data_IF_940746495001
#
_entry.id   IF_940746495001
#
_cell.length_a   1.000
_cell.length_b   1.000
_cell.length_c   1.000
_cell.angle_alpha   90.00
_cell.angle_beta   90.00
_cell.angle_gamma   90.00
#
_symmetry.space_group_name_H-M   'P 1'
#
loop_
_entity.id
_entity.type
_entity.pdbx_description
1 polymer ?
#
# COMPACT_ATOMS: atom_id res chain seq x y z
N UNK A 1 -13.59 -10.63 -3.25
CA UNK A 1 -13.38 -9.28 -3.54
C UNK A 1 -12.84 -8.65 -3.31
N UNK A 2 -11.87 -7.77 -3.54
CA UNK A 2 -11.15 -6.69 -3.05
C UNK A 2 -11.37 -5.57 -2.96
N UNK A 3 -11.50 -4.33 -2.32
CA UNK A 3 -12.22 -3.23 -2.29
C UNK A 3 -11.48 -2.15 -1.53
N UNK A 4 -11.81 -0.63 -1.62
CA UNK A 4 -11.09 0.03 -1.13
C UNK A 4 -12.24 1.41 -0.82
N UNK A 5 -12.45 1.76 0.16
CA UNK A 5 -13.39 2.85 0.74
C UNK A 5 -12.37 4.08 1.19
N UNK A 6 -12.96 5.69 1.22
CA UNK A 6 -12.38 6.45 1.06
C UNK A 6 -12.78 7.27 2.38
N UNK A 7 -13.34 6.62 4.10
CA UNK A 7 -13.95 7.45 4.20
C UNK A 7 -14.64 8.70 4.57
N UNK A 8 -12.99 9.33 4.71
CA UNK A 8 -12.71 10.98 4.88
C UNK A 8 -12.33 11.71 3.91
N UNK A 9 -13.19 11.09 2.51
CA UNK A 9 -13.05 11.67 1.18
C UNK A 9 -11.68 11.09 0.12
N UNK A 10 -11.77 11.57 -0.56
CA UNK A 10 -10.31 11.13 -2.05
C UNK A 10 -9.49 12.18 -1.71
N UNK A 11 -8.45 11.68 -2.27
CA UNK A 11 -7.41 12.33 -1.89
C UNK A 11 -6.29 11.66 -0.92
N UNK A 12 -5.07 11.24 -1.13
CA UNK A 12 -3.74 11.11 -0.40
C UNK A 12 -3.93 12.27 0.48
N UNK A 13 -3.87 12.26 2.10
CA UNK A 13 -3.07 13.21 3.07
C UNK A 13 -3.08 12.61 4.26
N UNK A 14 -2.13 13.47 4.94
CA UNK A 14 -1.60 12.60 6.60
C UNK A 14 -3.06 13.04 7.42
N UNK A 15 -3.27 12.02 8.15
CA UNK A 15 -4.57 11.82 9.13
C UNK A 15 -5.95 11.00 8.34
N UNK A 16 -6.06 10.93 6.73
CA UNK A 16 -6.89 10.61 6.61
C UNK A 16 -6.86 8.82 6.87
N UNK A 17 -8.38 8.66 6.32
CA UNK A 17 -8.15 7.13 7.15
C UNK A 17 -8.76 6.42 5.56
N UNK A 18 -8.18 5.34 5.22
CA UNK A 18 -9.06 4.26 4.05
C UNK A 18 -9.09 2.59 4.47
N UNK A 19 -10.55 2.20 4.29
CA UNK A 19 -11.09 0.86 4.51
C UNK A 19 -10.63 0.30 3.03
N UNK A 20 -9.81 -1.36 4.05
CA UNK A 20 -9.28 -1.75 2.46
C UNK A 20 -9.93 -3.82 3.14
N UNK A 21 -10.64 -4.19 2.09
CA UNK A 21 -10.78 -5.62 2.28
C UNK A 21 -10.57 -5.84 1.43
N UNK A 22 -9.51 -6.81 1.73
CA UNK A 22 -8.84 -8.02 0.87
C UNK A 22 -9.70 -9.41 0.55
N UNK A 23 -9.67 -10.12 -0.35
CA UNK A 23 -9.99 -11.50 -0.27
C UNK A 23 -9.38 -12.06 1.11
N UNK A 24 -10.41 -13.35 1.68
CA UNK A 24 -9.96 -13.91 2.75
C UNK A 24 -9.28 -13.38 4.41
N UNK A 25 -9.14 -11.77 4.44
CA UNK A 25 -8.53 -10.81 5.36
C UNK A 25 -10.01 -10.11 5.68
N UNK A 26 -9.75 -9.71 7.00
CA UNK A 26 -10.93 -8.64 7.67
C UNK A 26 -10.81 -7.39 7.12
N UNK A 27 -11.69 -6.66 7.36
CA UNK A 27 -11.44 -5.20 6.24
C UNK A 27 -10.75 -4.40 7.70
N UNK A 28 -9.40 -3.67 6.66
CA UNK A 28 -8.76 -2.90 7.46
C UNK A 28 -9.02 -1.73 7.74
N UNK A 29 -8.90 -0.91 8.46
CA UNK A 29 -8.59 0.51 8.04
C UNK A 29 -7.46 0.79 8.46
N UNK A 30 -6.21 1.46 7.44
CA UNK A 30 -5.28 2.36 7.38
C UNK A 30 -5.30 3.73 7.69
N UNK A 31 -4.70 4.19 8.15
CA UNK A 31 -4.62 5.70 8.78
C UNK A 31 -3.13 6.26 8.07
N UNK A 32 -3.03 7.28 6.98
CA UNK A 32 -1.75 8.09 6.56
C UNK A 32 -1.57 8.67 7.77
N UNK A 33 0.03 8.42 7.88
CA UNK A 33 0.83 8.81 9.31
C UNK A 33 1.61 9.61 8.77
N UNK A 34 2.00 9.71 6.90
CA UNK A 34 3.15 10.69 6.69
C UNK A 34 2.91 10.83 5.34
N UNK A 35 3.43 11.74 4.15
CA UNK A 35 3.66 11.81 3.05
C UNK A 35 4.72 13.07 2.79
N UNK A 36 5.60 12.45 1.71
CA UNK A 36 6.38 13.35 1.28
C UNK A 36 5.82 13.60 -0.42
N UNK A 37 5.25 14.34 -0.95
CA UNK A 37 4.89 14.71 -1.94
C UNK A 37 5.77 14.16 -2.92
N UNK A 38 5.11 12.80 -4.09
CA UNK A 38 5.98 12.29 -4.89
C UNK A 38 6.92 11.64 -4.66
N UNK A 39 7.31 11.65 -3.43
CA UNK A 39 8.77 10.68 -3.10
C UNK A 39 8.27 9.36 -2.14
N UNK A 40 7.23 9.64 -1.16
CA UNK A 40 7.04 8.76 -0.33
C UNK A 40 5.42 8.55 0.65
N UNK A 41 5.34 7.73 1.08
CA UNK A 41 3.63 7.40 1.90
C UNK A 41 3.93 6.77 3.08
N UNK A 42 3.70 6.80 4.37
CA UNK A 42 3.45 5.81 4.76
C UNK A 42 2.00 5.62 6.03
N UNK A 43 1.58 4.67 5.82
CA UNK A 43 0.48 4.19 6.47
C UNK A 43 0.69 3.39 7.62
N UNK A 44 -0.54 3.51 8.61
CA UNK A 44 -0.46 2.84 9.87
C UNK A 44 -1.59 2.19 10.57
N UNK A 45 -1.76 0.89 10.56
CA UNK A 45 -2.93 0.13 10.84
C UNK A 45 -2.99 -0.58 12.61
N UNK A 46 -3.38 -0.30 13.23
CA UNK A 46 -3.98 -0.56 14.68
C UNK A 46 -5.15 -1.74 14.52
N UNK A 47 -4.92 -2.36 15.75
CA UNK A 47 -5.60 -3.75 15.98
C UNK A 47 -5.32 -3.87 17.74
N UNK A 48 -6.46 -5.13 17.62
CA UNK A 48 -5.69 -5.50 19.38
C UNK A 48 -5.01 -6.33 19.14
N UNK A 49 -3.56 -6.06 20.29
CA UNK A 49 -1.84 -7.02 19.96
C UNK A 49 -1.51 -6.80 18.72
N UNK A 50 -1.46 -5.88 17.57
CA UNK A 50 -1.17 -5.90 16.70
C UNK A 50 -0.89 -4.60 16.28
N UNK A 51 0.05 -3.94 15.15
CA UNK A 51 -0.03 -3.16 14.54
C UNK A 51 1.02 -3.17 13.73
N UNK A 52 0.85 -2.22 12.47
CA UNK A 52 1.06 -2.74 10.90
C UNK A 52 1.76 -0.96 10.64
N UNK A 53 2.71 -1.15 10.26
CA UNK A 53 2.93 -0.02 8.86
C UNK A 53 3.29 -0.50 7.75
N UNK A 54 2.82 0.17 6.72
CA UNK A 54 2.97 0.52 5.65
C UNK A 54 3.48 1.50 4.74
N UNK A 55 4.96 1.14 4.53
CA UNK A 55 5.58 2.58 3.60
C UNK A 55 5.88 2.25 1.81
N UNK A 56 5.22 3.10 0.72
CA UNK A 56 5.66 3.34 0.08
C UNK A 56 6.97 5.13 -0.44
N UNK A 57 8.45 3.75 -1.43
CA UNK A 57 8.93 4.77 -1.70
C UNK A 57 8.82 4.86 -3.05
N UNK A 58 9.23 6.02 -3.99
CA UNK A 58 8.84 6.43 -5.25
C UNK A 58 10.44 6.87 -5.55
N UNK A 59 11.51 6.11 -6.39
CA UNK A 59 12.25 6.62 -6.53
C UNK A 59 12.84 6.79 -8.43
N UNK A 60 13.12 8.21 -8.83
CA UNK A 60 13.29 8.55 -10.35
C UNK A 60 14.29 7.59 -10.72
N UNK A 61 14.58 6.71 -11.52
CA UNK A 61 15.20 5.99 -12.33
C UNK A 61 15.75 6.90 -14.00
N UNK A 62 16.82 6.56 -14.32
CA UNK A 62 17.38 6.70 -15.37
C UNK A 62 16.33 6.47 -16.74
N UNK A 63 16.14 7.55 -18.01
CA UNK A 63 15.15 6.63 -19.04
C UNK A 63 13.90 7.14 -18.74
N UNK A 64 13.25 8.07 -18.04
CA UNK A 64 11.91 8.69 -17.25
C UNK A 64 11.52 6.75 -16.53
N UNK A 65 12.25 6.04 -16.68
CA UNK A 65 11.45 4.69 -15.45
C UNK A 65 11.76 5.32 -13.63
N UNK A 66 10.65 5.22 -13.25
CA UNK A 66 10.35 4.38 -11.75
C UNK A 66 10.42 3.21 -11.04
N UNK A 67 11.23 3.67 -10.10
CA UNK A 67 11.35 2.00 -8.98
C UNK A 67 10.27 2.23 -7.58
N UNK A 68 9.03 1.94 -7.69
CA UNK A 68 8.20 1.72 -6.58
C UNK A 68 8.92 0.76 -5.39
N UNK A 69 9.02 0.79 -4.54
CA UNK A 69 9.48 0.07 -3.52
C UNK A 69 7.99 0.21 -2.47
N UNK A 70 7.79 -0.93 -1.96
CA UNK A 70 7.02 -1.48 -0.65
C UNK A 70 7.38 -2.30 0.22
N UNK A 71 7.18 -1.56 1.21
CA UNK A 71 7.59 -1.88 2.85
C UNK A 71 6.38 -2.40 4.06
N UNK A 72 6.40 -3.38 4.54
CA UNK A 72 5.61 -4.21 5.24
C UNK A 72 6.10 -3.79 6.93
N UNK A 73 6.21 -3.50 7.59
CA UNK A 73 6.59 -3.57 9.40
C UNK A 73 5.20 -3.80 10.01
N UNK A 74 5.11 -5.19 10.78
CA UNK A 74 4.59 -5.78 11.78
C UNK A 74 5.12 -5.99 13.08
N UNK A 75 4.32 -5.11 13.92
CA UNK A 75 4.61 -5.50 15.32
C UNK A 75 3.79 -5.95 16.27
N UNK A 76 3.57 -7.11 16.80
CA UNK A 76 2.47 -7.67 17.94
C UNK A 76 2.51 -8.95 17.92
N UNK A 77 1.72 -9.21 19.08
CA UNK A 77 1.99 -10.64 20.31
C UNK A 77 1.19 -11.97 19.14
N UNK A 78 0.85 -11.62 18.58
CA UNK A 78 0.29 -12.81 18.01
C UNK A 78 1.41 -14.44 17.53
N UNK A 79 1.52 -15.19 17.83
CA UNK A 79 2.52 -16.23 17.99
C UNK A 79 3.04 -16.45 16.92
N UNK A 80 4.03 -16.61 16.91
CA UNK A 80 5.06 -17.13 15.77
C UNK A 80 4.97 -17.71 14.36
N UNK A 81 3.68 -18.53 14.27
CA UNK A 81 2.68 -19.38 13.64
C UNK A 81 1.92 -18.24 12.98
N UNK A 82 1.00 -18.02 13.60
CA UNK A 82 -0.25 -16.85 13.06
C UNK A 82 0.77 -15.86 12.00
N UNK A 83 1.78 -15.55 13.18
CA UNK A 83 2.61 -14.22 12.24
C UNK A 83 3.10 -14.36 10.91
N UNK A 84 3.91 -15.55 10.88
CA UNK A 84 4.05 -15.88 9.76
C UNK A 84 2.91 -16.35 8.46
N UNK A 85 2.02 -17.17 8.76
CA UNK A 85 0.48 -17.58 7.55
C UNK A 85 0.39 -15.88 7.39
N UNK A 86 0.20 -15.10 7.98
CA UNK A 86 -0.15 -13.83 8.10
C UNK A 86 1.26 -12.85 7.04
N UNK A 87 2.19 -12.88 7.78
CA UNK A 87 3.10 -12.19 6.90
C UNK A 87 3.31 -13.07 5.41
N UNK A 88 2.83 -14.22 5.25
CA UNK A 88 2.79 -15.01 3.76
C UNK A 88 2.07 -14.57 2.65
N UNK A 89 0.45 -14.25 3.36
CA UNK A 89 -0.14 -13.70 2.57
C UNK A 89 -0.46 -12.44 2.79
N UNK A 90 0.17 -11.61 3.25
CA UNK A 90 0.52 -10.07 2.90
C UNK A 90 1.24 -10.05 2.00
N UNK A 91 2.53 -10.86 2.09
CA UNK A 91 3.69 -10.33 1.05
C UNK A 91 3.27 -10.79 -0.26
N UNK A 92 2.15 -11.88 -0.50
CA UNK A 92 1.51 -12.30 -1.98
C UNK A 92 0.80 -11.23 -2.23
N UNK A 93 0.12 -10.72 -1.24
CA UNK A 93 -0.78 -9.67 -1.60
C UNK A 93 -0.23 -8.34 -2.03
N UNK A 94 0.83 -7.93 -1.54
CA UNK A 94 1.80 -7.01 -1.48
C UNK A 94 2.51 -7.01 -3.37
N UNK A 95 2.77 -8.30 -3.39
CA UNK A 95 3.39 -8.78 -4.62
C UNK A 95 2.42 -8.17 -6.33
N UNK A 96 0.90 -9.00 -5.93
CA UNK A 96 -0.19 -8.64 -6.30
C UNK A 96 -0.24 -7.24 -6.64
N UNK A 97 -0.70 -6.09 -5.40
CA UNK A 97 -0.63 -4.78 -5.50
C UNK A 97 0.69 -4.42 -6.13
N UNK A 98 1.53 -4.24 -6.06
CA UNK A 98 2.88 -3.88 -6.67
C UNK A 98 3.12 -3.70 -8.10
N UNK A 99 2.26 -5.28 -8.85
CA UNK A 99 2.06 -5.61 -10.40
C UNK A 99 0.81 -4.60 -10.80
N UNK A 100 -0.41 -4.39 -10.22
CA UNK A 100 -1.12 -4.23 -10.55
C UNK A 100 -0.89 -2.44 -10.50
N UNK A 101 -0.17 -1.72 -9.69
CA UNK A 101 0.38 -0.42 -9.57
C UNK A 101 1.22 -0.46 -11.09
N UNK A 102 2.03 -0.94 -11.11
CA UNK A 102 3.06 -0.75 -12.63
C UNK A 102 1.99 -1.25 -13.35
N UNK A 103 1.13 -2.31 -13.69
CA UNK A 103 0.28 -1.96 -15.16
C UNK A 103 -0.19 -0.91 -15.14
N UNK A 104 -1.17 0.00 -13.86
CA UNK A 104 -1.76 1.06 -14.12
C UNK A 104 -1.17 1.94 -14.49
N UNK A 105 0.07 2.37 -13.89
CA UNK A 105 1.18 3.26 -13.81
C UNK A 105 1.51 3.65 -15.44
N UNK A 106 2.23 2.44 -16.25
CA UNK A 106 2.62 1.96 -17.20
C UNK A 106 1.63 2.66 -18.44
N UNK A 107 0.16 1.94 -18.02
CA UNK A 107 -0.63 2.71 -19.23
C UNK A 107 -1.11 4.25 -19.00
N UNK A 108 -0.89 4.61 -17.74
CA UNK A 108 -1.16 5.70 -17.97
C UNK A 108 -0.43 6.66 -18.41
N UNK A 109 1.27 6.22 -18.53
CA UNK A 109 2.19 6.58 -19.25
C UNK A 109 2.20 6.33 -20.38
N UNK A 110 1.89 5.47 -20.90
CA UNK A 110 1.68 5.30 -22.56
C UNK A 110 0.53 6.33 -23.19
N UNK A 111 -0.47 6.19 -22.36
CA UNK A 111 -1.53 7.37 -22.74
C UNK A 111 -0.83 8.91 -22.92
N UNK A 112 -0.57 9.22 -21.96
CA UNK A 112 0.22 10.68 -21.83
C UNK A 112 1.63 10.69 -23.01
N UNK A 113 2.20 9.72 -23.35
CA UNK A 113 3.04 9.92 -24.34
C UNK A 113 2.41 10.04 -25.69
N UNK A 114 1.30 9.17 -26.06
CA UNK A 114 0.48 9.33 -27.28
C UNK A 114 -0.40 10.23 -27.74
N UNK A 115 -0.23 11.41 -26.43
CA UNK A 115 -0.55 12.93 -26.90
C UNK A 115 0.51 14.30 -26.94
N UNK A 116 1.71 13.61 -26.75
CA UNK A 116 2.61 14.17 -27.05
C UNK A 116 3.72 14.27 -28.42
#
# INVERSE_FOLDING_TARGET
MTSLAAPDGPGLAVGKRFAIKQPRMTKLVWKVTEIDPGVSWTWEQRGPGALAYARHDVTPLPGGRTLVRQQIDQRGAFGSVVGRLMTSMTKRYLDMEASGLKSRAEQLGRARGAHA
#
